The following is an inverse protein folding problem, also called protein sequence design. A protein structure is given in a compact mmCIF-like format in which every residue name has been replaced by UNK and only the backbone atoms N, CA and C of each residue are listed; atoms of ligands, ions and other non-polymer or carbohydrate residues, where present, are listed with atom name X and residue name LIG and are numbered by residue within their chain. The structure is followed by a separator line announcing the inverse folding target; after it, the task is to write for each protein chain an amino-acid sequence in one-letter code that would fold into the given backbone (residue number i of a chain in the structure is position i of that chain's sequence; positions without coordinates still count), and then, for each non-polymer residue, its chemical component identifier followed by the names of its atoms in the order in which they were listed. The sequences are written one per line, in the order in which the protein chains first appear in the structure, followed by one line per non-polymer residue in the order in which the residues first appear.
data_IF_888978094728
#
_entry.id   IF_888978094728
#
_cell.length_a   1.000
_cell.length_b   1.000
_cell.length_c   1.000
_cell.angle_alpha   90.00
_cell.angle_beta   90.00
_cell.angle_gamma   90.00
#
_symmetry.space_group_name_H-M   'P 1'
#
loop_
_entity.id
_entity.type
_entity.pdbx_description
1 polymer ?
#
# COMPACT_ATOMS: atom_id res chain seq x y z
N UNK A 1 -46.33 -84.91 -30.63
CA UNK A 1 -45.20 -84.73 -31.42
C UNK A 1 -45.37 -83.23 -31.43
N UNK A 2 -44.87 -82.27 -30.29
CA UNK A 2 -43.45 -81.48 -30.44
C UNK A 2 -43.50 -80.81 -31.49
N UNK A 3 -43.15 -79.50 -32.04
CA UNK A 3 -42.71 -78.27 -30.54
C UNK A 3 -42.83 -76.78 -30.47
N UNK A 4 -42.47 -76.28 -29.87
CA UNK A 4 -41.77 -74.88 -29.85
C UNK A 4 -42.39 -73.34 -30.79
N UNK A 5 -42.68 -72.40 -30.13
CA UNK A 5 -42.25 -71.07 -30.25
C UNK A 5 -42.97 -70.10 -29.10
N UNK A 6 -42.04 -70.26 -27.96
CA UNK A 6 -42.12 -68.61 -27.09
C UNK A 6 -42.27 -68.05 -28.15
N UNK A 7 -42.28 -66.80 -27.70
CA UNK A 7 -42.39 -64.68 -27.63
C UNK A 7 -42.97 -64.67 -26.55
N UNK A 8 -42.31 -63.71 -26.06
CA UNK A 8 -42.48 -62.80 -24.70
C UNK A 8 -42.29 -61.53 -25.12
N UNK A 9 -42.85 -60.84 -25.29
CA UNK A 9 -42.69 -58.94 -25.57
C UNK A 9 -42.40 -58.18 -23.62
N UNK A 10 -41.00 -57.84 -23.66
CA UNK A 10 -41.02 -56.89 -23.28
C UNK A 10 -41.37 -56.03 -22.11
N UNK A 11 -40.53 -56.38 -21.01
CA UNK A 11 -40.75 -55.11 -19.66
C UNK A 11 -40.70 -53.68 -20.15
N UNK A 12 -41.62 -52.75 -20.13
CA UNK A 12 -40.70 -51.10 -20.03
C UNK A 12 -40.70 -50.74 -19.21
N UNK A 13 -38.95 -50.35 -19.64
CA UNK A 13 -38.05 -49.79 -18.09
C UNK A 13 -38.16 -48.22 -17.97
N UNK A 14 -38.99 -47.35 -17.41
CA UNK A 14 -38.72 -46.20 -17.25
C UNK A 14 -37.61 -45.37 -16.68
N UNK A 15 -37.40 -44.47 -17.20
CA UNK A 15 -36.08 -43.75 -17.37
C UNK A 15 -35.60 -43.36 -15.96
N UNK A 16 -34.20 -43.68 -15.40
CA UNK A 16 -33.20 -43.16 -14.33
C UNK A 16 -33.70 -41.96 -14.09
N UNK A 17 -34.38 -41.69 -12.21
CA UNK A 17 -33.78 -40.11 -12.28
C UNK A 17 -32.49 -40.20 -11.31
N UNK A 18 -31.30 -39.60 -12.32
CA UNK A 18 -30.31 -38.97 -12.20
C UNK A 18 -30.53 -37.75 -11.25
N UNK A 19 -30.58 -38.21 -9.96
CA UNK A 19 -30.13 -36.81 -8.78
C UNK A 19 -28.68 -36.95 -8.78
N UNK A 20 -28.49 -35.71 -9.65
CA UNK A 20 -27.58 -35.06 -9.89
C UNK A 20 -26.99 -34.17 -8.50
N UNK A 21 -25.53 -34.66 -7.93
CA UNK A 21 -25.11 -33.67 -6.76
C UNK A 21 -25.02 -32.67 -7.08
N UNK A 22 -25.69 -31.97 -5.97
CA UNK A 22 -25.67 -30.05 -5.45
C UNK A 22 -24.55 -29.75 -4.96
N UNK A 23 -23.27 -29.81 -6.07
CA UNK A 23 -21.77 -29.57 -5.92
C UNK A 23 -22.40 -28.04 -5.18
N UNK A 24 -21.81 -27.93 -3.79
CA UNK A 24 -21.36 -26.78 -2.98
C UNK A 24 -19.98 -26.15 -3.27
N UNK A 25 -19.85 -25.65 -3.79
CA UNK A 25 -18.58 -25.07 -4.40
C UNK A 25 -18.79 -23.69 -3.03
N UNK A 26 -18.23 -24.28 -2.34
CA UNK A 26 -17.50 -22.71 -1.04
C UNK A 26 -16.52 -22.01 -1.77
N UNK A 27 -16.97 -20.97 -2.47
CA UNK A 27 -16.02 -20.27 -2.86
C UNK A 27 -15.00 -19.61 -1.56
N UNK A 28 -14.28 -19.92 -1.00
CA UNK A 28 -13.59 -19.31 -0.10
C UNK A 28 -12.87 -17.76 -0.68
N UNK A 29 -13.19 -16.65 -0.90
CA UNK A 29 -12.75 -15.45 -1.41
C UNK A 29 -12.26 -14.79 -0.09
N UNK A 30 -10.66 -15.31 -0.26
CA UNK A 30 -9.50 -14.49 0.78
C UNK A 30 -9.62 -13.09 0.21
N UNK A 31 -9.93 -12.22 1.05
CA UNK A 31 -9.79 -10.43 1.04
C UNK A 31 -8.51 -10.66 1.56
N UNK A 32 -7.71 -10.48 0.64
CA UNK A 32 -5.84 -9.65 0.91
C UNK A 32 -6.30 -8.61 1.30
N UNK A 33 -6.61 -8.28 2.61
CA UNK A 33 -6.34 -6.92 3.27
C UNK A 33 -5.37 -5.88 2.59
N UNK A 34 -5.79 -4.72 1.91
CA UNK A 34 -4.18 -3.82 1.43
C UNK A 34 -3.49 -3.95 2.88
N UNK A 35 -2.06 -3.58 2.26
CA UNK A 35 -1.30 -3.29 3.90
C UNK A 35 -1.64 -1.72 4.32
N UNK A 36 -1.97 -1.91 5.20
CA UNK A 36 -2.34 -0.23 5.67
C UNK A 36 -1.33 0.71 6.05
N UNK A 37 -0.04 0.08 6.07
CA UNK A 37 1.03 0.70 5.71
C UNK A 37 2.07 1.05 4.60
N UNK A 38 2.70 1.67 4.00
CA UNK A 38 3.68 2.19 3.22
C UNK A 38 4.99 2.89 3.44
N UNK A 39 5.70 2.54 3.19
CA UNK A 39 7.22 3.31 3.43
C UNK A 39 8.10 3.53 2.51
N UNK A 40 8.23 4.66 2.80
CA UNK A 40 9.06 5.43 1.81
C UNK A 40 10.37 5.85 1.86
N UNK A 41 11.61 5.53 1.21
CA UNK A 41 13.11 6.41 2.13
C UNK A 41 14.05 7.09 0.98
N UNK A 42 13.53 6.77 -0.42
CA UNK A 42 14.14 7.24 -1.39
C UNK A 42 13.40 7.68 -2.38
N UNK A 43 13.83 8.33 -3.30
CA UNK A 43 13.63 9.07 -4.06
C UNK A 43 12.75 8.13 -5.56
N UNK A 44 13.52 6.46 -5.49
CA UNK A 44 13.50 5.63 -6.25
C UNK A 44 12.00 4.80 -6.01
N UNK A 45 11.24 5.41 -5.09
CA UNK A 45 10.42 4.66 -4.59
C UNK A 45 9.31 5.86 -4.97
N UNK A 46 9.12 6.23 -6.12
CA UNK A 46 7.98 7.57 -6.65
C UNK A 46 8.20 7.12 -7.78
N UNK A 47 6.90 7.25 -8.41
CA UNK A 47 5.56 7.69 -8.07
C UNK A 47 4.99 6.86 -7.61
N UNK A 48 4.45 7.15 -6.40
CA UNK A 48 3.72 6.30 -5.26
C UNK A 48 1.78 6.13 -5.68
N UNK A 49 1.62 5.13 -5.51
CA UNK A 49 -0.18 4.93 -5.57
C UNK A 49 -0.53 4.23 -4.05
N UNK A 50 -1.45 4.64 -3.51
CA UNK A 50 -2.06 4.60 -2.30
C UNK A 50 -3.38 4.22 -2.76
N UNK A 51 -4.33 4.01 -1.50
CA UNK A 51 -5.19 3.58 -1.21
C UNK A 51 -6.12 4.21 -0.63
N UNK A 52 -7.22 4.68 -0.25
CA UNK A 52 -7.85 5.39 0.86
C UNK A 52 -7.91 4.88 2.07
N UNK A 53 -7.59 5.52 3.01
CA UNK A 53 -7.25 5.05 4.25
C UNK A 53 -5.58 3.98 4.66
N UNK A 54 -5.23 4.29 3.73
CA UNK A 54 -3.34 3.73 3.84
C UNK A 54 -2.43 4.88 4.92
N UNK A 55 -1.92 4.63 5.43
CA UNK A 55 -1.00 5.24 6.23
C UNK A 55 0.63 5.47 5.15
N UNK A 56 0.86 6.20 4.84
CA UNK A 56 2.44 6.83 4.17
C UNK A 56 2.95 7.07 5.47
N UNK A 57 4.32 6.14 5.53
CA UNK A 57 5.46 6.74 6.37
C UNK A 57 6.78 7.16 5.67
N UNK A 58 7.34 8.21 5.70
CA UNK A 58 8.31 9.09 5.25
C UNK A 58 9.21 9.06 5.71
N UNK A 59 10.34 8.57 5.66
CA UNK A 59 11.86 8.48 6.27
C UNK A 59 12.97 9.11 5.34
N UNK A 60 12.98 10.55 6.31
CA UNK A 60 14.60 10.80 5.20
C UNK A 60 15.73 11.07 5.97
N UNK A 61 17.29 10.61 5.58
CA UNK A 61 18.28 11.22 5.88
C UNK A 61 18.11 12.43 6.33
N UNK A 62 18.87 12.97 8.14
CA UNK A 62 18.66 13.99 8.82
C UNK A 62 20.04 14.35 9.47
N UNK A 63 20.67 15.22 9.56
CA UNK A 63 21.63 15.27 10.65
C UNK A 63 21.23 16.94 11.09
N UNK A 64 20.60 16.68 12.44
CA UNK A 64 20.48 18.17 12.66
C UNK A 64 21.24 19.00 13.63
N UNK A 65 22.59 17.81 13.74
CA UNK A 65 24.03 18.88 14.36
C UNK A 65 24.20 20.01 12.97
N UNK A 66 24.11 19.78 12.32
CA UNK A 66 24.48 20.49 11.03
C UNK A 66 24.01 21.92 10.91
N UNK A 67 22.60 22.37 11.45
CA UNK A 67 21.90 22.95 11.26
C UNK A 67 20.65 22.79 10.22
N UNK A 68 21.25 22.04 8.64
CA UNK A 68 20.30 21.33 8.31
C UNK A 68 18.83 21.24 8.86
N UNK A 69 17.61 20.75 8.05
CA UNK A 69 16.23 20.53 8.23
C UNK A 69 15.82 20.31 6.82
N UNK A 70 14.95 19.11 7.25
CA UNK A 70 13.68 19.01 6.16
C UNK A 70 12.90 20.07 6.33
N UNK A 71 12.62 20.51 5.22
CA UNK A 71 11.16 21.82 5.48
C UNK A 71 10.36 21.11 4.31
N UNK A 72 8.71 20.99 4.65
CA UNK A 72 7.73 20.51 3.71
C UNK A 72 7.42 21.80 2.88
N UNK A 73 7.71 21.71 1.71
CA UNK A 73 7.23 22.41 0.57
C UNK A 73 6.05 22.46 0.11
N UNK A 74 5.66 21.15 -0.17
CA UNK A 74 4.11 20.95 -0.44
C UNK A 74 3.67 19.31 0.09
N UNK A 75 2.63 19.34 0.98
CA UNK A 75 2.47 18.07 1.77
C UNK A 75 1.30 17.42 0.89
N UNK A 76 0.69 18.00 -0.33
CA UNK A 76 -0.30 17.54 -0.95
C UNK A 76 -1.69 17.42 -0.07
N UNK A 77 -2.13 18.28 0.47
CA UNK A 77 -2.73 18.39 1.41
C UNK A 77 -4.16 17.80 0.77
N UNK A 78 -4.64 17.78 -0.07
CA UNK A 78 -5.75 17.39 -1.00
C UNK A 78 -6.30 15.63 -1.29
N UNK A 79 -4.89 15.54 -0.64
CA UNK A 79 -5.11 14.08 -0.90
C UNK A 79 -4.30 12.96 0.51
N UNK A 80 -3.46 13.80 1.04
CA UNK A 80 -2.65 13.57 2.60
C UNK A 80 -3.27 14.30 3.59
N UNK A 81 -3.43 13.39 4.63
CA UNK A 81 -3.48 14.09 5.79
C UNK A 81 -2.54 13.79 6.67
N UNK A 82 -1.76 15.00 7.56
CA UNK A 82 -0.64 15.02 8.24
C UNK A 82 -1.12 13.59 9.30
N UNK A 83 -0.55 13.31 10.64
CA UNK A 83 -1.06 12.64 11.16
C UNK A 83 0.03 13.20 12.66
N UNK A 84 0.85 13.79 12.27
CA UNK A 84 1.48 14.59 13.77
C UNK A 84 2.64 15.50 12.95
N UNK A 85 3.40 15.86 13.73
CA UNK A 85 4.91 16.59 13.37
C UNK A 85 6.01 15.40 13.14
N UNK A 86 6.96 15.95 12.68
CA UNK A 86 8.28 15.44 12.28
C UNK A 86 8.95 14.38 13.72
N UNK A 87 9.10 13.46 13.14
CA UNK A 87 9.60 12.91 14.18
C UNK A 87 11.17 12.42 14.16
N UNK A 88 12.02 12.68 14.81
CA UNK A 88 13.24 12.35 14.64
C UNK A 88 13.55 11.03 15.41
N UNK A 89 14.57 10.33 14.36
CA UNK A 89 14.56 9.00 15.00
C UNK A 89 16.70 8.69 14.88
N UNK A 90 17.28 8.68 15.88
CA UNK A 90 18.63 8.32 15.97
C UNK A 90 18.78 7.19 15.24
N UNK A 91 19.91 6.66 13.81
CA UNK A 91 20.19 5.77 13.92
C UNK A 91 20.68 4.38 15.26
N UNK A 92 20.14 3.04 15.39
CA UNK A 92 20.39 2.96 16.08
C UNK A 92 21.65 2.22 17.09
N UNK A 93 22.70 2.26 15.88
CA UNK A 93 24.08 2.08 16.09
C UNK A 93 24.36 3.79 16.91
N UNK A 94 23.93 3.54 18.38
CA UNK A 94 24.41 4.56 19.41
C UNK A 94 26.30 4.68 19.30
N UNK A 95 26.39 5.95 19.84
CA UNK A 95 27.55 5.84 20.15
C UNK A 95 28.19 6.94 19.41
N UNK A 96 28.18 7.98 18.65
CA UNK A 96 28.91 8.94 17.89
C UNK A 96 27.87 10.03 17.52
N UNK A 97 28.60 11.17 18.51
CA UNK A 97 27.98 12.66 18.61
C UNK A 97 28.50 13.08 17.19
N UNK A 98 27.36 13.33 16.30
CA UNK A 98 27.09 13.84 15.21
C UNK A 98 26.91 12.80 14.21
N UNK A 99 26.98 11.37 14.23
CA UNK A 99 25.99 10.95 13.38
C UNK A 99 24.91 10.67 12.66
N UNK A 100 24.30 10.90 11.70
CA UNK A 100 23.17 11.47 11.44
C UNK A 100 22.56 10.37 11.34
N UNK A 101 20.86 10.86 11.78
CA UNK A 101 19.82 10.26 11.92
C UNK A 101 19.13 10.63 10.88
N UNK A 102 17.11 9.86 10.96
CA UNK A 102 16.55 10.04 10.39
C UNK A 102 15.26 10.89 10.87
N UNK A 103 14.89 11.82 9.61
CA UNK A 103 13.94 12.57 10.72
C UNK A 103 12.12 11.87 9.59
N UNK A 104 11.51 11.60 10.01
CA UNK A 104 10.17 10.64 9.62
C UNK A 104 8.94 11.67 9.79
N UNK A 105 7.96 11.28 8.68
CA UNK A 105 6.71 11.86 8.65
C UNK A 105 5.67 10.93 8.31
N UNK A 106 4.56 11.04 8.50
CA UNK A 106 3.46 9.97 8.99
C UNK A 106 2.12 10.94 8.04
N UNK A 107 1.77 10.33 7.37
CA UNK A 107 0.65 10.60 6.47
C UNK A 107 -0.32 9.94 6.28
N UNK A 108 -2.21 10.42 6.28
CA UNK A 108 -2.97 9.56 5.74
C UNK A 108 -2.88 9.78 4.54
N UNK A 109 -3.47 8.68 4.23
CA UNK A 109 -4.46 8.82 2.66
C UNK A 109 -6.08 9.02 3.01
N UNK A 110 -6.53 10.39 2.34
CA UNK A 110 -7.84 10.63 2.76
C UNK A 110 -8.59 10.73 1.61
N UNK A 111 -8.43 11.24 0.56
CA UNK A 111 -9.35 11.54 -0.38
C UNK A 111 -8.46 10.62 -1.91
N UNK A 112 -9.74 10.55 -2.86
CA UNK A 112 -8.68 9.73 -4.12
C UNK A 112 -8.36 10.93 -4.77
N UNK A 113 -7.43 10.82 -5.64
CA UNK A 113 -6.86 11.67 -6.61
C UNK A 113 -5.16 11.68 -6.72
N UNK A 114 -4.82 12.91 -7.24
CA UNK A 114 -3.40 12.89 -7.55
C UNK A 114 -2.80 14.45 -6.42
N UNK A 115 -2.07 14.28 -6.44
CA UNK A 115 -1.09 15.54 -5.82
C UNK A 115 0.54 15.20 -5.67
N UNK A 116 0.81 15.82 -5.10
CA UNK A 116 2.59 15.85 -5.11
C UNK A 116 3.53 16.11 -3.76
N UNK A 117 4.17 15.43 -3.22
CA UNK A 117 4.67 15.87 -1.62
C UNK A 117 6.06 16.08 -2.32
N UNK A 118 6.55 17.29 -1.43
CA UNK A 118 7.87 17.92 -1.58
C UNK A 118 8.45 18.43 -0.82
N UNK A 119 9.79 17.77 -0.17
CA UNK A 119 10.71 18.59 0.43
C UNK A 119 11.40 19.00 0.34
N UNK A 120 12.54 19.82 0.92
CA UNK A 120 13.85 20.56 0.77
C UNK A 120 14.71 20.30 2.01
N UNK A 121 16.14 20.35 2.20
CA UNK A 121 16.88 19.84 3.06
C UNK A 121 17.64 20.99 2.70
N UNK A 122 17.47 21.98 4.11
CA UNK A 122 18.19 22.65 4.09
C UNK A 122 18.38 23.59 5.52
N UNK A 123 19.60 24.99 5.72
CA UNK A 123 19.05 25.50 6.87
C UNK A 123 18.03 26.51 6.82
N UNK A 124 17.00 26.74 8.06
CA UNK A 124 16.08 27.42 7.78
C UNK A 124 16.40 29.01 8.18
N UNK A 125 17.70 29.24 8.28
CA UNK A 125 17.74 30.48 8.45
C UNK A 125 18.70 31.38 7.33
N UNK A 126 18.85 30.70 6.45
CA UNK A 126 19.28 31.11 5.41
C UNK A 126 18.37 30.75 4.13
N UNK A 127 17.31 31.21 3.66
CA UNK A 127 16.39 30.93 2.66
C UNK A 127 16.96 31.10 1.32
N UNK A 128 17.71 32.09 1.00
CA UNK A 128 18.25 32.65 -0.14
C UNK A 128 19.53 31.38 -0.43
N UNK A 129 19.86 30.70 0.21
CA UNK A 129 21.00 29.53 -0.05
C UNK A 129 19.85 28.32 -0.97
N UNK A 130 20.21 27.94 -1.87
CA UNK A 130 20.22 26.45 -2.21
C UNK A 130 19.54 25.55 -1.69
N UNK A 131 18.79 24.42 -1.68
CA UNK A 131 18.38 23.44 -0.88
C UNK A 131 19.66 22.54 -1.07
N UNK A 132 20.23 21.97 0.03
CA UNK A 132 21.38 20.78 -0.48
C UNK A 132 20.63 19.62 -1.25
N UNK A 133 19.52 19.26 -0.56
CA UNK A 133 18.84 18.28 -1.14
C UNK A 133 16.86 18.62 -1.34
N UNK A 134 16.56 17.58 -2.18
CA UNK A 134 15.08 17.66 -2.59
C UNK A 134 14.19 16.46 -2.68
N UNK A 135 13.28 15.96 -2.09
CA UNK A 135 12.83 14.92 -2.53
C UNK A 135 11.18 15.47 -2.77
N UNK A 136 10.94 14.79 -3.71
CA UNK A 136 9.74 14.85 -4.40
C UNK A 136 9.08 13.84 -5.07
N UNK A 137 7.59 13.16 -4.75
CA UNK A 137 7.26 12.01 -5.15
C UNK A 137 5.37 12.88 -5.69
N UNK A 138 5.09 12.09 -6.71
CA UNK A 138 3.88 12.29 -7.08
C UNK A 138 3.31 11.36 -6.46
N UNK A 139 1.97 11.66 -6.25
CA UNK A 139 1.22 10.49 -5.34
C UNK A 139 -0.28 10.28 -5.98
N UNK A 140 -1.05 9.14 -6.17
CA UNK A 140 -2.39 9.17 -6.51
C UNK A 140 -2.60 7.91 -5.66
N UNK A 141 -4.22 8.32 -5.25
CA UNK A 141 -4.86 7.55 -4.23
C UNK A 141 -5.68 7.17 -4.84
N UNK A 142 -6.16 6.05 -4.93
CA UNK A 142 -7.72 5.46 -5.38
C UNK A 142 -8.97 4.94 -4.19
#
# INVERSE_FOLDING_TARGET
MLAHRFAIPELAMTPARFIAPLSLALLTACAQTPKSIVSIDSQSDCPLALKTGQTLILTLPSNPTTGFRWLTQNPAQNILRSLGPEVYANAETKEMVGSGGQSVWRYKATDAGTGRLMMTYQQPWAPEVPPEQTFECAITVD
#
